data_IF_213408859278
#
_entry.id   IF_213408859278
#
_cell.length_a   1.000
_cell.length_b   1.000
_cell.length_c   1.000
_cell.angle_alpha   90.00
_cell.angle_beta   90.00
_cell.angle_gamma   90.00
#
_symmetry.space_group_name_H-M   'P 1'
#
loop_
_entity.id
_entity.type
_entity.pdbx_description
1 polymer ?
#
# COMPACT_ATOMS: atom_id res chain seq x y z
N UNK A 1 0.24 -12.54 -26.30
CA UNK A 1 0.31 -13.71 -25.03
C UNK A 1 0.44 -12.95 -23.99
N UNK A 2 1.28 -11.77 -23.75
CA UNK A 2 0.79 -11.30 -21.86
C UNK A 2 0.01 -10.86 -21.84
N UNK A 3 -0.88 -10.33 -22.31
CA UNK A 3 -2.41 -9.96 -21.82
C UNK A 3 -3.22 -11.55 -21.98
N UNK A 4 -3.49 -12.75 -22.60
CA UNK A 4 -3.85 -14.13 -22.49
C UNK A 4 -3.03 -14.96 -21.03
N UNK A 5 -1.99 -13.85 -20.43
CA UNK A 5 -1.76 -14.78 -19.12
C UNK A 5 -1.94 -14.03 -17.56
N UNK A 6 -2.42 -12.88 -18.25
CA UNK A 6 -2.94 -11.83 -17.03
C UNK A 6 -4.43 -12.70 -16.99
N UNK A 7 -5.42 -12.48 -18.28
CA UNK A 7 -6.71 -13.19 -18.12
C UNK A 7 -6.52 -14.59 -17.56
N UNK A 8 -6.10 -15.56 -17.97
CA UNK A 8 -5.52 -16.42 -16.93
C UNK A 8 -5.33 -16.50 -15.80
N UNK A 9 -4.14 -15.40 -14.91
CA UNK A 9 -4.45 -15.76 -13.21
C UNK A 9 -5.41 -14.80 -12.72
N UNK A 10 -5.91 -13.37 -13.95
CA UNK A 10 -7.11 -13.38 -12.89
C UNK A 10 -8.65 -14.22 -12.70
N UNK A 11 -8.80 -15.29 -13.73
CA UNK A 11 -9.77 -16.03 -13.84
C UNK A 11 -9.67 -17.24 -12.45
N UNK A 12 -8.23 -16.88 -11.54
CA UNK A 12 -8.11 -17.73 -10.45
C UNK A 12 -8.04 -16.61 -8.70
N UNK A 13 -8.65 -15.44 -9.28
CA UNK A 13 -9.42 -14.66 -8.28
C UNK A 13 -10.14 -15.23 -7.44
N UNK A 14 -10.74 -15.12 -6.54
CA UNK A 14 -11.94 -15.18 -5.69
C UNK A 14 -12.94 -14.26 -6.14
N UNK A 15 -14.24 -14.95 -6.11
CA UNK A 15 -15.27 -14.25 -6.19
C UNK A 15 -15.97 -12.93 -5.56
N UNK A 16 -15.90 -12.16 -6.30
CA UNK A 16 -16.22 -10.57 -5.58
C UNK A 16 -17.37 -10.83 -4.38
N UNK A 17 -16.85 -10.85 -3.35
CA UNK A 17 -17.68 -10.56 -2.00
C UNK A 17 -17.85 -11.92 -1.34
N UNK A 18 -17.51 -13.03 -1.69
CA UNK A 18 -17.14 -14.57 -0.97
C UNK A 18 -16.41 -14.08 0.47
N UNK A 19 -17.52 -14.50 1.54
CA UNK A 19 -17.08 -14.15 2.77
C UNK A 19 -16.55 -14.74 3.22
N UNK A 20 -15.76 -16.27 2.37
CA UNK A 20 -14.46 -17.12 2.80
C UNK A 20 -13.55 -16.48 2.12
N UNK A 21 -13.33 -15.62 1.42
CA UNK A 21 -11.86 -14.55 0.98
C UNK A 21 -10.73 -15.04 1.74
N UNK A 22 -9.63 -15.72 1.53
CA UNK A 22 -8.45 -15.73 2.67
C UNK A 22 -8.02 -14.32 3.23
N UNK A 23 -8.24 -13.14 2.12
CA UNK A 23 -7.37 -11.69 1.94
C UNK A 23 -8.46 -11.35 3.22
N UNK A 24 -10.19 -11.59 3.47
CA UNK A 24 -10.97 -10.87 4.22
C UNK A 24 -11.15 -11.39 5.93
N UNK A 25 -10.47 -12.87 5.71
CA UNK A 25 -11.14 -13.49 7.09
C UNK A 25 -9.78 -13.27 8.12
N UNK A 26 -8.39 -13.10 7.83
CA UNK A 26 -7.37 -12.89 8.45
C UNK A 26 -7.05 -11.68 9.25
N UNK A 27 -6.71 -10.14 8.30
CA UNK A 27 -6.38 -9.50 8.73
C UNK A 27 -7.57 -8.03 8.66
N UNK A 28 -8.61 -8.10 8.05
CA UNK A 28 -9.95 -7.33 8.02
C UNK A 28 -10.09 -6.90 9.06
N UNK A 29 -11.01 -8.14 9.79
CA UNK A 29 -11.17 -7.98 11.00
C UNK A 29 -10.96 -7.40 11.94
N UNK A 30 -9.29 -7.47 12.41
CA UNK A 30 -8.41 -7.40 13.29
C UNK A 30 -8.31 -5.57 12.70
N UNK A 31 -8.16 -5.27 12.22
CA UNK A 31 -7.93 -3.67 11.65
C UNK A 31 -9.19 -2.82 11.56
N UNK A 32 -10.64 -3.49 11.24
CA UNK A 32 -11.95 -2.92 11.52
C UNK A 32 -11.91 -2.92 13.06
N UNK A 33 -11.84 -3.66 14.04
CA UNK A 33 -12.08 -4.10 15.69
C UNK A 33 -11.77 -2.88 16.29
N UNK A 34 -9.96 -2.99 15.80
CA UNK A 34 -8.78 -2.86 17.30
C UNK A 34 -8.21 -1.68 16.46
N UNK A 35 -8.31 -0.85 15.51
CA UNK A 35 -7.38 0.75 14.99
C UNK A 35 -7.51 1.31 15.87
N UNK A 36 -8.81 1.48 16.73
CA UNK A 36 -8.44 3.07 17.52
C UNK A 36 -8.31 2.42 18.44
N UNK A 37 -7.78 1.27 19.51
CA UNK A 37 -7.50 0.69 20.16
C UNK A 37 -5.91 0.67 20.02
N UNK A 38 -5.56 0.11 19.02
CA UNK A 38 -4.01 0.60 18.87
C UNK A 38 -3.63 1.43 18.79
N UNK A 39 -4.21 2.11 17.77
CA UNK A 39 -3.51 3.37 17.11
C UNK A 39 -3.84 5.16 17.52
N UNK A 40 -5.26 4.89 18.49
CA UNK A 40 -5.56 6.33 18.36
C UNK A 40 -6.70 7.08 17.91
N UNK A 41 -6.42 6.11 16.13
CA UNK A 41 -6.79 6.77 14.98
C UNK A 41 -8.09 6.52 14.50
N UNK A 42 -9.51 7.65 14.70
CA UNK A 42 -10.21 7.07 14.30
C UNK A 42 -10.57 6.39 12.85
N UNK A 43 -9.48 7.02 11.89
CA UNK A 43 -9.60 6.56 10.68
C UNK A 43 -8.30 5.39 10.43
N UNK A 44 -9.52 4.06 9.73
CA UNK A 44 -8.91 3.25 9.83
C UNK A 44 -7.86 3.20 8.33
N UNK A 45 -8.36 3.80 7.36
CA UNK A 45 -7.15 3.67 6.82
C UNK A 45 -5.95 4.51 6.73
N UNK A 46 -6.10 5.70 7.53
CA UNK A 46 -4.68 6.27 8.05
C UNK A 46 -3.70 5.43 9.41
N UNK A 47 -4.81 4.82 9.96
CA UNK A 47 -4.01 3.59 11.30
C UNK A 47 -3.66 2.56 10.19
N UNK A 48 -3.78 2.12 9.56
CA UNK A 48 -2.89 1.00 8.51
C UNK A 48 -2.30 1.44 7.26
N UNK A 49 -1.98 2.83 7.44
CA UNK A 49 -0.89 3.46 6.50
C UNK A 49 0.18 4.07 7.30
N UNK A 50 -0.10 4.47 8.27
CA UNK A 50 0.74 5.12 9.35
C UNK A 50 1.45 4.05 10.21
N UNK A 51 0.53 3.40 10.56
CA UNK A 51 0.60 2.73 12.31
C UNK A 51 1.39 1.16 11.71
N UNK A 52 0.29 0.05 11.27
CA UNK A 52 0.03 -1.35 11.20
C UNK A 52 1.61 -1.37 10.06
N UNK A 53 1.29 -0.57 8.67
CA UNK A 53 2.15 -0.51 7.71
C UNK A 53 3.09 0.43 7.32
N UNK A 54 3.92 1.59 8.45
CA UNK A 54 4.28 2.30 8.44
C UNK A 54 5.43 2.20 7.85
N UNK A 55 6.07 0.70 7.46
CA UNK A 55 7.54 0.71 7.09
C UNK A 55 7.57 0.87 5.30
N UNK A 56 5.99 0.81 4.88
CA UNK A 56 6.01 0.63 3.40
C UNK A 56 6.09 1.75 3.30
N UNK A 57 5.00 3.08 4.07
CA UNK A 57 4.82 4.47 3.88
C UNK A 57 6.39 4.94 4.14
N UNK A 58 7.10 4.44 5.12
CA UNK A 58 8.75 5.24 5.23
C UNK A 58 9.20 4.84 3.95
N UNK A 59 9.40 3.67 3.21
CA UNK A 59 9.78 3.61 2.00
C UNK A 59 9.56 4.50 0.60
N UNK A 60 8.26 4.45 0.74
CA UNK A 60 7.28 5.48 -0.34
C UNK A 60 8.22 6.57 -0.19
N UNK A 61 8.13 7.59 1.19
CA UNK A 61 8.74 8.95 1.42
C UNK A 61 9.91 8.92 1.30
N UNK A 62 10.92 7.93 1.46
CA UNK A 62 12.28 7.54 1.56
C UNK A 62 12.42 7.66 -0.32
N UNK A 63 11.87 6.86 -1.35
CA UNK A 63 11.90 7.14 -2.42
C UNK A 63 11.48 8.28 -3.21
N UNK A 64 10.21 9.01 -2.86
CA UNK A 64 10.10 10.28 -3.00
C UNK A 64 11.10 11.01 -2.77
N UNK A 65 11.63 11.42 -1.44
CA UNK A 65 13.02 12.15 -1.02
C UNK A 65 14.07 12.13 -2.10
N UNK A 66 14.28 10.96 -2.40
CA UNK A 66 14.98 10.49 -3.12
C UNK A 66 15.35 10.82 -4.41
N UNK A 67 13.98 10.87 -5.15
CA UNK A 67 13.99 11.13 -6.51
C UNK A 67 13.82 13.07 -6.11
N UNK A 68 13.41 13.25 -5.65
CA UNK A 68 13.70 14.82 -5.34
C UNK A 68 15.23 15.70 -5.58
N UNK A 69 15.86 15.05 -4.75
CA UNK A 69 17.17 15.26 -3.99
C UNK A 69 18.09 14.81 -5.18
N UNK A 70 17.73 13.81 -6.84
CA UNK A 70 17.91 13.46 -7.67
C UNK A 70 17.85 14.79 -8.79
N UNK A 71 16.52 15.20 -8.55
CA UNK A 71 16.03 16.28 -10.03
C UNK A 71 16.90 17.58 -9.22
N UNK A 72 17.11 17.71 -7.85
CA UNK A 72 17.58 19.11 -7.58
C UNK A 72 19.11 19.15 -8.18
N UNK A 73 20.00 18.11 -8.13
CA UNK A 73 21.40 17.72 -8.56
C UNK A 73 21.78 17.76 -9.83
N UNK A 74 20.34 17.35 -10.62
CA UNK A 74 20.37 17.01 -12.13
C UNK A 74 20.38 18.69 -12.75
N UNK A 75 18.94 18.88 -11.95
CA UNK A 75 18.95 21.19 -11.92
C UNK A 75 19.92 21.78 -12.10
N UNK A 76 21.00 22.26 -11.26
CA UNK A 76 21.97 22.67 -10.50
C UNK A 76 22.69 22.44 -11.20
N UNK A 77 23.45 21.21 -12.26
CA UNK A 77 24.40 20.93 -13.04
C UNK A 77 23.90 21.46 -14.32
N UNK A 78 22.24 21.60 -14.65
CA UNK A 78 22.11 22.19 -16.18
C UNK A 78 22.61 23.27 -16.35
N UNK A 79 22.36 24.30 -15.27
CA UNK A 79 22.35 25.98 -15.29
C UNK A 79 23.63 26.36 -14.90
N UNK A 80 24.31 25.63 -15.09
CA UNK A 80 26.10 26.08 -16.09
C UNK A 80 26.20 25.22 -17.24
#
# INVERSE_FOLDING_TARGET
MVGIIFFYVAEDMPDLGDPNNPTNIHVSPRYIEKSMEETGTPNMVTAVLASYRGYDTLGETTVIFTAAMAAILLFQKWGK
#
